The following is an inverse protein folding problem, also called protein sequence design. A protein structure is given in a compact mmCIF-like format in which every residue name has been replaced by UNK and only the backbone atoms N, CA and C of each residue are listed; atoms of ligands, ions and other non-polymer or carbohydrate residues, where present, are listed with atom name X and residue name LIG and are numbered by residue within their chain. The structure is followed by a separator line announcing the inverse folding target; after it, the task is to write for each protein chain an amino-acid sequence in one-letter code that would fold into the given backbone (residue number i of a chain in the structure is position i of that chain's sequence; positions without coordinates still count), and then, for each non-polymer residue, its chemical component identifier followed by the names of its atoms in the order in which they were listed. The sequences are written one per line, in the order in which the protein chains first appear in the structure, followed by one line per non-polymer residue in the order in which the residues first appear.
data_IF_588036409068
#
_entry.id   IF_588036409068
#
_cell.length_a   1.000
_cell.length_b   1.000
_cell.length_c   1.000
_cell.angle_alpha   90.00
_cell.angle_beta   90.00
_cell.angle_gamma   90.00
#
_symmetry.space_group_name_H-M   'P 1'
#
loop_
_entity.id
_entity.type
_entity.pdbx_description
1 polymer ?
#
# COMPACT_ATOMS: atom_id res chain seq x y z
N UNK A 1 10.01 -14.64 -17.49
CA UNK A 1 11.47 -15.03 -16.95
C UNK A 1 11.57 -14.49 -15.16
N UNK A 2 12.14 -15.27 -14.67
CA UNK A 2 11.77 -15.31 -13.26
C UNK A 2 12.91 -14.15 -12.39
N UNK A 3 12.44 -13.28 -12.00
CA UNK A 3 13.97 -12.55 -11.02
C UNK A 3 14.50 -12.95 -10.09
N UNK A 4 15.34 -12.69 -9.53
CA UNK A 4 15.76 -12.43 -8.19
C UNK A 4 14.65 -12.85 -7.20
N UNK A 5 14.17 -12.00 -6.77
CA UNK A 5 12.62 -12.17 -5.45
C UNK A 5 11.22 -12.37 -6.15
N UNK A 6 10.57 -13.49 -7.68
CA UNK A 6 10.03 -13.32 -8.24
C UNK A 6 9.81 -14.54 -9.07
N UNK A 7 9.31 -15.58 -8.60
CA UNK A 7 9.66 -17.16 -9.30
C UNK A 7 8.18 -16.87 -10.30
N UNK A 8 7.41 -16.26 -10.45
CA UNK A 8 6.51 -16.08 -10.99
C UNK A 8 7.03 -16.36 -12.84
N UNK A 9 5.89 -16.73 -13.95
CA UNK A 9 5.83 -16.84 -15.39
C UNK A 9 5.19 -15.05 -16.14
N UNK A 10 5.44 -15.20 -17.12
CA UNK A 10 5.00 -13.90 -18.00
C UNK A 10 3.55 -13.92 -17.87
N UNK A 11 2.61 -13.19 -17.33
CA UNK A 11 1.29 -13.64 -17.62
C UNK A 11 0.67 -14.08 -15.93
N UNK A 12 1.61 -14.78 -15.33
CA UNK A 12 1.05 -14.90 -14.06
C UNK A 12 0.39 -13.85 -13.23
N UNK A 13 0.72 -12.67 -13.27
CA UNK A 13 0.08 -11.40 -12.43
C UNK A 13 -0.62 -11.25 -12.96
N UNK A 14 -1.92 -9.86 -12.64
CA UNK A 14 -2.81 -9.28 -13.25
C UNK A 14 -1.94 -7.94 -13.33
N UNK A 15 -2.68 -7.17 -14.39
CA UNK A 15 -1.90 -5.79 -14.51
C UNK A 15 -2.27 -5.22 -13.20
N UNK A 16 -3.06 -5.17 -12.14
CA UNK A 16 -3.35 -4.58 -10.95
C UNK A 16 -2.71 -5.79 -9.63
N UNK A 17 -2.08 -5.21 -9.04
CA UNK A 17 -1.32 -5.82 -7.72
C UNK A 17 -1.38 -5.22 -6.35
N UNK A 18 -2.51 -5.77 -5.15
CA UNK A 18 -2.82 -5.35 -3.89
C UNK A 18 -1.30 -5.65 -3.31
N UNK A 19 -0.73 -4.91 -2.23
CA UNK A 19 1.03 -5.08 -1.83
C UNK A 19 0.08 -5.11 -0.44
N UNK A 20 0.22 -6.32 0.17
CA UNK A 20 0.25 -5.35 1.92
C UNK A 20 1.59 -6.09 2.54
N UNK A 21 2.14 -5.59 2.90
CA UNK A 21 3.90 -5.11 3.53
C UNK A 21 4.27 -7.43 4.01
N UNK A 22 2.73 -7.62 4.83
CA UNK A 22 2.79 -8.92 5.61
C UNK A 22 2.55 -10.23 4.25
N UNK A 23 3.23 -11.01 4.11
CA UNK A 23 2.83 -11.82 2.81
C UNK A 23 2.07 -12.78 3.60
N UNK A 24 1.92 -12.77 4.76
CA UNK A 24 0.66 -14.11 5.56
C UNK A 24 -0.78 -12.75 5.41
N UNK A 25 -0.50 -11.88 5.28
CA UNK A 25 -1.97 -11.14 4.99
C UNK A 25 -2.06 -11.27 3.39
N UNK A 26 -1.08 -10.98 2.72
CA UNK A 26 -1.11 -11.69 1.16
C UNK A 26 -1.94 -12.65 0.82
N UNK A 27 -1.76 -13.98 2.14
CA UNK A 27 -2.25 -14.49 1.58
C UNK A 27 -4.07 -14.79 2.34
N UNK A 28 -4.37 -14.29 3.23
CA UNK A 28 -5.29 -14.34 3.66
C UNK A 28 -6.36 -13.53 2.71
N UNK A 29 -5.80 -12.55 2.50
CA UNK A 29 -6.83 -11.44 0.85
C UNK A 29 -6.81 -12.53 0.34
N UNK A 30 -6.09 -12.89 -0.66
CA UNK A 30 -6.27 -13.55 -1.83
C UNK A 30 -7.11 -15.03 -1.31
N UNK A 31 -7.24 -15.66 -0.11
CA UNK A 31 -8.18 -16.91 0.37
C UNK A 31 -9.38 -16.56 1.00
N UNK A 32 -9.67 -14.93 1.09
CA UNK A 32 -11.05 -14.57 1.94
C UNK A 32 -11.93 -13.81 0.82
N UNK A 33 -11.42 -12.80 -0.35
CA UNK A 33 -11.16 -12.22 -1.06
C UNK A 33 -11.66 -12.92 -2.73
N UNK A 34 -10.61 -13.45 -3.36
CA UNK A 34 -10.47 -13.97 -4.48
C UNK A 34 -10.68 -15.06 -4.74
N UNK A 35 -11.96 -15.69 -6.15
CA UNK A 35 -11.96 -16.74 -6.12
C UNK A 35 -10.87 -17.07 -7.35
N UNK A 36 -10.88 -18.53 -6.88
CA UNK A 36 -9.72 -19.58 -8.05
C UNK A 36 -8.49 -18.99 -7.73
N UNK A 37 -7.86 -18.67 -6.28
CA UNK A 37 -6.99 -18.36 -5.77
C UNK A 37 -5.35 -19.29 -6.52
N UNK A 38 -4.30 -18.96 -6.84
CA UNK A 38 -3.51 -19.49 -7.26
C UNK A 38 -1.97 -18.85 -6.43
N UNK A 39 -1.32 -19.24 -5.68
CA UNK A 39 0.06 -19.12 -5.34
C UNK A 39 0.82 -18.75 -7.03
N UNK A 40 1.38 -17.88 -6.98
CA UNK A 40 2.67 -17.41 -8.02
C UNK A 40 3.72 -17.11 -7.89
N UNK A 41 3.89 -16.50 -6.29
CA UNK A 41 5.23 -16.41 -5.81
C UNK A 41 5.77 -16.85 -4.37
N UNK A 42 6.59 -17.35 -3.61
CA UNK A 42 6.86 -17.85 -2.69
C UNK A 42 8.62 -17.58 -2.45
N UNK A 43 9.40 -17.23 -3.17
CA UNK A 43 10.85 -16.42 -3.00
C UNK A 43 11.17 -15.94 -2.09
N UNK A 44 11.38 -16.18 -1.04
CA UNK A 44 12.29 -15.70 0.37
C UNK A 44 10.82 -15.73 1.30
N UNK A 45 9.66 -16.61 1.25
CA UNK A 45 8.60 -16.04 1.94
C UNK A 45 7.82 -15.20 1.57
N UNK A 46 8.03 -14.28 0.58
CA UNK A 46 7.10 -13.31 0.38
C UNK A 46 5.81 -13.88 -0.95
N UNK A 47 5.09 -13.79 -0.20
CA UNK A 47 3.92 -14.96 -1.10
C UNK A 47 3.05 -13.89 -1.75
N UNK A 48 3.31 -14.28 -3.07
CA UNK A 48 1.79 -14.21 -4.09
C UNK A 48 1.06 -14.60 -4.45
N UNK A 49 -0.19 -14.16 -4.78
CA UNK A 49 -1.26 -15.06 -5.38
C UNK A 49 -1.89 -14.46 -6.81
N UNK A 50 -2.82 -15.28 -7.18
CA UNK A 50 -3.61 -13.99 -8.55
C UNK A 50 -5.25 -15.34 -8.56
N UNK A 51 -6.04 -14.71 -9.00
CA UNK A 51 -7.00 -15.15 -8.83
C UNK A 51 -7.93 -13.75 -8.95
N UNK A 52 -9.92 -14.53 -8.66
CA UNK A 52 -10.42 -13.33 -9.43
C UNK A 52 -11.31 -12.79 -8.40
N UNK A 53 -11.58 -11.57 -8.54
CA UNK A 53 -12.97 -10.70 -7.78
C UNK A 53 -13.84 -10.04 -8.64
N UNK A 54 -15.20 -10.95 -8.75
CA UNK A 54 -15.82 -10.09 -9.17
C UNK A 54 -16.07 -10.35 -10.74
N UNK A 55 -15.30 -11.47 -11.24
CA UNK A 55 -14.38 -11.89 -12.61
C UNK A 55 -13.52 -11.06 -13.03
N UNK A 56 -12.89 -10.32 -12.28
CA UNK A 56 -11.69 -9.37 -12.77
C UNK A 56 -10.62 -9.75 -12.20
N UNK A 57 -9.63 -10.31 -12.82
CA UNK A 57 -8.09 -10.58 -12.32
C UNK A 57 -7.28 -9.88 -11.59
N UNK A 58 -7.05 -10.23 -10.76
CA UNK A 58 -6.86 -9.39 -9.70
C UNK A 58 -4.97 -9.96 -8.33
N UNK A 59 -3.89 -9.57 -8.51
CA UNK A 59 -2.94 -10.35 -8.15
C UNK A 59 -3.19 -9.12 -6.56
N UNK A 60 -2.46 -10.42 -5.20
CA UNK A 60 -2.10 -9.94 -3.95
C UNK A 60 -0.77 -10.86 -3.65
N UNK A 61 0.44 -9.75 -3.51
CA UNK A 61 1.72 -9.73 -3.24
C UNK A 61 1.99 -9.02 -2.29
N UNK A 62 2.85 -9.52 -0.84
CA UNK A 62 3.58 -9.38 0.04
C UNK A 62 4.79 -8.47 -0.99
N UNK A 63 5.15 -7.10 0.53
CA UNK A 63 6.11 -6.15 -0.06
C UNK A 63 7.43 -6.17 0.55
N UNK A 64 6.88 -6.83 1.95
CA UNK A 64 8.10 -6.71 3.36
C UNK A 64 7.61 -5.10 4.05
N UNK A 65 8.70 -5.14 5.38
CA UNK A 65 8.66 -3.89 5.50
C UNK A 65 10.28 -2.86 4.88
N UNK A 66 9.72 -1.53 4.64
CA UNK A 66 10.18 -0.24 4.47
C UNK A 66 10.25 -0.23 2.62
N UNK A 67 10.70 1.38 2.46
CA UNK A 67 11.14 1.71 1.27
C UNK A 67 11.70 0.71 0.54
N UNK A 68 13.37 0.39 1.47
CA UNK A 68 14.17 -0.47 -0.02
C UNK A 68 13.18 -2.11 -0.21
N UNK A 69 12.66 -3.12 0.73
CA UNK A 69 11.94 -3.85 0.30
C UNK A 69 11.35 -3.78 -0.49
N UNK A 70 9.80 -2.70 -0.61
CA UNK A 70 8.86 -2.75 -1.55
C UNK A 70 9.68 -2.44 -3.03
N UNK A 71 10.66 -1.21 -2.78
CA UNK A 71 11.34 -0.78 -4.10
C UNK A 71 11.45 -1.82 -4.97
N UNK A 72 11.58 -3.07 -4.24
CA UNK A 72 12.42 -4.66 -5.35
C UNK A 72 11.38 -4.84 -5.71
N UNK A 73 10.29 -5.36 -4.79
CA UNK A 73 9.04 -5.79 -5.55
C UNK A 73 8.14 -4.89 -6.83
N UNK A 74 8.15 -3.69 -6.15
CA UNK A 74 7.14 -3.11 -6.99
C UNK A 74 8.03 -2.53 -8.14
N UNK A 75 9.40 -2.50 -8.33
CA UNK A 75 9.99 -2.42 -9.90
C UNK A 75 9.74 -3.70 -10.47
N UNK A 76 9.93 -4.66 -9.62
CA UNK A 76 10.26 -6.28 -10.62
C UNK A 76 8.90 -6.82 -11.22
N UNK A 77 7.47 -6.34 -10.42
CA UNK A 77 5.96 -6.32 -11.28
C UNK A 77 6.12 -5.63 -12.05
N UNK A 78 6.57 -4.34 -12.19
CA UNK A 78 5.79 -3.45 -13.33
C UNK A 78 7.00 -3.96 -14.46
N UNK A 79 8.47 -3.90 -14.28
CA UNK A 79 9.35 -3.98 -15.34
C UNK A 79 8.78 -5.17 -15.88
N UNK A 80 8.94 -6.51 -14.54
CA UNK A 80 9.61 -7.52 -15.53
C UNK A 80 8.03 -8.83 -15.84
N UNK A 81 6.71 -8.00 -15.13
CA UNK A 81 5.67 -8.63 -14.98
C UNK A 81 4.69 -7.93 -15.37
N UNK A 82 5.05 -6.56 -16.43
CA UNK A 82 3.93 -5.82 -16.98
C UNK A 82 2.84 -5.61 -15.98
N UNK A 83 2.87 -5.45 -14.54
CA UNK A 83 1.87 -4.76 -13.78
C UNK A 83 2.09 -3.13 -14.18
N UNK A 84 0.79 -2.76 -14.38
CA UNK A 84 0.26 -1.35 -14.50
C UNK A 84 -0.19 -0.44 -13.08
N UNK A 85 -0.41 -1.13 -12.12
CA UNK A 85 -1.23 -0.45 -11.35
C UNK A 85 -1.09 -1.55 -9.84
N UNK A 86 -0.60 -0.78 -8.71
CA UNK A 86 0.14 -1.04 -7.76
C UNK A 86 -0.90 -0.28 -6.40
N UNK A 87 -1.43 -1.32 -5.69
CA UNK A 87 -2.55 -0.59 -4.39
C UNK A 87 -1.31 -1.79 -3.22
N UNK A 88 -1.02 -0.31 -2.36
CA UNK A 88 -0.74 -0.79 -1.30
C UNK A 88 -1.79 -0.91 -0.31
N UNK A 89 -2.14 -1.63 0.57
CA UNK A 89 -3.11 -2.03 1.40
C UNK A 89 -1.97 -2.57 2.77
N UNK A 90 -2.00 -1.47 3.54
CA UNK A 90 -1.05 -1.58 4.98
C UNK A 90 -1.79 -0.63 6.20
N UNK A 91 -1.21 -0.85 7.24
CA UNK A 91 -1.16 -0.14 8.03
C UNK A 91 -0.34 0.71 8.26
N UNK A 92 -1.10 2.01 9.25
CA UNK A 92 0.19 2.91 9.51
C UNK A 92 -0.67 3.22 11.57
N UNK A 93 0.37 4.27 11.72
CA UNK A 93 0.07 5.17 13.07
C UNK A 93 -0.53 6.35 13.08
N UNK A 94 -1.55 6.23 14.19
CA UNK A 94 -2.15 7.82 13.79
C UNK A 94 -1.38 9.04 14.57
N UNK A 95 -1.49 10.36 14.36
CA UNK A 95 -0.69 11.27 14.90
C UNK A 95 -1.99 11.97 15.55
N UNK A 96 -3.02 12.90 14.64
CA UNK A 96 -3.80 13.77 14.68
C UNK A 96 -4.67 13.38 15.78
N UNK A 97 -5.28 13.55 16.58
CA UNK A 97 -5.96 13.41 18.12
C UNK A 97 -7.50 13.06 17.34
N UNK A 98 -7.73 13.39 16.23
CA UNK A 98 -9.30 13.19 15.75
C UNK A 98 -9.28 11.74 14.51
N UNK A 99 -8.23 11.60 14.41
CA UNK A 99 -8.14 10.27 13.87
C UNK A 99 -7.56 8.48 15.08
N UNK A 100 -8.84 8.00 14.52
CA UNK A 100 -9.02 6.72 15.73
C UNK A 100 -8.20 5.49 14.94
N UNK A 101 -8.12 4.81 15.54
CA UNK A 101 -8.11 3.17 15.78
C UNK A 101 -9.22 2.88 14.75
N UNK A 102 -8.42 2.15 13.59
CA UNK A 102 -9.37 1.23 12.35
C UNK A 102 -9.77 2.36 11.48
N UNK A 103 -9.68 3.33 11.88
CA UNK A 103 -10.25 4.50 10.16
C UNK A 103 -9.21 3.99 9.42
N UNK A 104 -9.97 4.87 8.36
CA UNK A 104 -9.23 3.95 6.90
C UNK A 104 -8.67 5.41 5.99
N UNK A 105 -7.57 5.41 5.61
CA UNK A 105 -6.63 6.49 5.04
C UNK A 105 -6.35 5.86 3.67
N UNK A 106 -6.55 7.27 2.67
CA UNK A 106 -6.40 7.27 1.31
C UNK A 106 -5.48 8.08 1.68
N UNK A 107 -4.05 7.37 0.94
CA UNK A 107 -2.99 8.42 0.76
C UNK A 107 -3.09 9.58 -0.42
N UNK A 108 -3.03 10.69 -0.38
CA UNK A 108 -3.05 11.19 -1.55
C UNK A 108 -1.28 11.69 -1.97
N UNK A 109 -0.91 11.65 -1.04
CA UNK A 109 0.72 11.87 -1.16
C UNK A 109 1.09 11.21 0.27
N UNK A 110 2.51 11.15 -0.37
CA UNK A 110 3.27 10.75 1.46
C UNK A 110 5.16 11.62 1.21
N UNK A 111 4.90 12.13 2.59
CA UNK A 111 5.93 12.71 2.88
C UNK A 111 7.00 11.67 3.60
N UNK A 112 8.41 11.82 3.28
CA UNK A 112 9.34 10.69 4.09
C UNK A 112 10.96 11.36 4.11
N UNK A 113 11.50 10.61 5.62
CA UNK A 113 12.84 10.75 5.70
C UNK A 113 13.49 9.78 4.96
N UNK A 114 13.27 9.11 4.03
CA UNK A 114 14.32 8.53 3.40
C UNK A 114 14.50 9.18 2.08
N UNK A 115 15.91 8.75 1.82
CA UNK A 115 16.68 9.33 0.68
C UNK A 115 16.78 8.42 -0.56
N UNK A 116 15.77 7.60 -0.55
CA UNK A 116 15.30 6.78 -1.85
C UNK A 116 15.21 7.07 -3.38
N UNK A 117 14.11 8.25 -3.07
CA UNK A 117 13.46 8.92 -3.74
C UNK A 117 14.43 10.42 -4.44
N UNK A 118 15.22 10.87 -3.43
CA UNK A 118 16.25 12.10 -3.78
C UNK A 118 17.31 11.36 -4.92
N UNK A 119 18.06 10.03 -4.22
CA UNK A 119 18.69 9.13 -5.07
C UNK A 119 18.20 8.43 -6.04
N UNK A 120 16.86 8.20 -6.55
CA UNK A 120 16.02 8.28 -7.76
C UNK A 120 15.97 9.62 -8.37
N UNK A 121 15.85 10.97 -7.96
CA UNK A 121 15.83 11.71 -8.70
C UNK A 121 16.33 13.23 -8.76
N UNK A 122 17.89 12.27 -8.68
CA UNK A 122 19.55 13.20 -8.86
C UNK A 122 19.31 14.10 -7.89
N UNK A 123 19.06 14.28 -6.29
CA UNK A 123 19.13 15.08 -5.31
C UNK A 123 18.12 15.96 -5.21
N UNK A 124 17.24 15.92 -6.41
CA UNK A 124 16.16 16.91 -6.12
C UNK A 124 15.31 16.25 -5.36
N UNK A 125 14.23 16.81 -4.57
CA UNK A 125 12.78 16.72 -4.15
C UNK A 125 11.79 15.83 -5.30
N UNK A 126 11.52 14.84 -4.97
CA UNK A 126 9.93 14.42 -5.45
C UNK A 126 9.55 14.71 -4.89
N UNK A 127 8.08 15.35 -5.53
CA UNK A 127 6.55 14.64 -4.89
C UNK A 127 6.02 13.56 -5.07
N UNK A 128 5.88 12.71 -4.08
CA UNK A 128 5.37 11.48 -4.20
C UNK A 128 3.81 11.31 -4.02
N UNK A 129 3.68 11.66 -4.95
CA UNK A 129 1.83 11.65 -5.01
C UNK A 129 1.37 10.51 -5.65
N UNK A 130 0.19 10.06 -5.06
CA UNK A 130 -0.81 8.49 -5.88
C UNK A 130 -1.40 9.35 -7.24
N UNK A 131 -1.93 7.89 -7.90
CA UNK A 131 -2.40 8.60 -9.23
C UNK A 131 -3.99 9.22 -8.92
N UNK A 132 -4.13 10.19 -9.48
CA UNK A 132 -5.69 10.68 -9.00
C UNK A 132 -6.58 10.07 -9.06
N UNK A 133 -7.02 9.70 -10.17
CA UNK A 133 -8.03 8.60 -10.81
C UNK A 133 -8.55 7.11 -9.55
N UNK A 134 -7.22 6.94 -9.58
CA UNK A 134 -6.96 5.43 -8.81
C UNK A 134 -7.71 6.39 -7.00
N UNK A 135 -7.14 7.38 -6.34
CA UNK A 135 -7.34 8.12 -5.61
C UNK A 135 -8.99 8.37 -5.80
N UNK A 136 -9.65 9.03 -6.52
CA UNK A 136 -10.84 9.12 -7.21
C UNK A 136 -11.50 7.76 -7.15
N UNK A 137 -11.67 7.10 -7.40
CA UNK A 137 -12.33 5.65 -7.58
C UNK A 137 -11.85 5.00 -5.93
N UNK A 138 -11.36 5.03 -5.24
CA UNK A 138 -10.96 4.58 -4.04
C UNK A 138 -11.74 5.08 -3.02
N UNK A 139 -11.62 6.91 -3.07
CA UNK A 139 -12.87 7.66 -2.32
C UNK A 139 -14.36 7.04 -2.44
N UNK A 140 -14.78 7.18 -3.96
CA UNK A 140 -16.07 6.49 -4.79
C UNK A 140 -16.14 5.16 -4.17
N UNK A 141 -15.25 4.20 -4.08
CA UNK A 141 -15.50 2.78 -3.64
C UNK A 141 -16.21 3.27 -2.30
N UNK A 142 -15.04 3.91 -1.00
CA UNK A 142 -15.54 3.93 0.37
C UNK A 142 -17.06 4.37 0.41
N UNK A 143 -17.03 5.50 0.02
CA UNK A 143 -18.81 5.75 -0.27
C UNK A 143 -20.24 4.58 -0.56
N UNK A 144 -19.47 3.95 -1.69
CA UNK A 144 -20.16 3.09 -1.90
C UNK A 144 -20.64 2.23 -0.82
N UNK A 145 -19.80 1.41 -0.46
CA UNK A 145 -19.57 0.85 0.92
C UNK A 145 -20.20 1.22 2.08
N UNK A 146 -20.39 2.45 2.38
CA UNK A 146 -20.62 3.23 3.52
C UNK A 146 -19.86 3.26 4.59
N UNK A 147 -18.40 3.40 3.86
CA UNK A 147 -17.14 3.63 4.85
C UNK A 147 -16.51 4.77 4.76
N UNK A 148 -16.46 5.29 6.39
CA UNK A 148 -15.84 6.82 6.09
C UNK A 148 -14.15 6.69 5.70
N UNK A 149 -13.81 7.17 5.12
CA UNK A 149 -12.31 7.11 4.74
C UNK A 149 -11.63 8.71 4.43
N UNK A 150 -10.97 8.46 5.42
CA UNK A 150 -10.02 9.80 4.78
C UNK A 150 -8.84 10.11 4.35
N UNK A 151 -8.63 11.49 3.42
CA UNK A 151 -8.00 11.58 1.83
C UNK A 151 -6.79 12.43 2.77
N UNK A 152 -5.52 12.31 2.52
CA UNK A 152 -4.57 13.20 3.01
C UNK A 152 -3.10 12.73 3.36
N UNK A 153 -2.22 13.38 3.60
CA UNK A 153 -0.51 12.85 3.41
C UNK A 153 -0.49 12.41 4.18
N UNK A 154 0.33 10.94 3.88
CA UNK A 154 1.39 9.95 4.73
C UNK A 154 2.72 10.68 4.91
N UNK A 155 3.19 10.27 6.06
CA UNK A 155 4.73 10.03 6.23
C UNK A 155 5.42 8.61 6.18
N UNK A 156 6.19 8.33 5.21
CA UNK A 156 6.97 6.71 5.34
C UNK A 156 8.47 7.02 5.86
N UNK A 157 8.33 6.76 6.71
CA UNK A 157 9.59 6.49 7.67
C UNK A 157 10.57 5.66 7.50
N UNK A 158 11.98 5.76 7.45
CA UNK A 158 12.49 4.93 7.47
C UNK A 158 12.96 3.75 9.15
N UNK A 159 12.89 4.85 9.79
CA UNK A 159 12.85 3.88 11.14
C UNK A 159 11.49 3.92 11.77
N UNK A 160 10.69 2.46 12.14
CA UNK A 160 9.82 2.31 12.98
C UNK A 160 9.95 2.94 14.74
N UNK A 161 11.03 2.69 15.14
CA UNK A 161 11.62 3.36 16.41
C UNK A 161 12.21 4.47 16.16
N UNK A 162 11.51 5.37 15.85
CA UNK A 162 12.25 6.50 15.77
C UNK A 162 12.74 7.56 17.04
N UNK A 163 13.68 8.05 16.95
CA UNK A 163 14.67 8.79 18.06
C UNK A 163 14.39 10.00 18.69
N UNK A 164 13.48 10.12 17.24
CA UNK A 164 12.99 11.89 17.55
C UNK A 164 11.95 12.22 18.05
N UNK A 165 11.36 12.26 18.98
CA UNK A 165 10.36 12.65 19.22
C UNK A 165 9.41 13.42 18.79
N UNK A 166 10.25 14.75 18.65
CA UNK A 166 10.28 15.90 18.00
C UNK A 166 9.39 15.83 16.58
N UNK A 167 9.38 15.49 16.03
CA UNK A 167 9.28 15.06 14.76
C UNK A 167 7.69 14.67 14.40
N UNK A 168 7.41 14.02 15.20
CA UNK A 168 5.80 14.13 15.23
C UNK A 168 5.04 15.18 15.55
N UNK A 169 5.49 16.27 16.48
CA UNK A 169 4.82 17.70 16.64
C UNK A 169 5.26 18.51 15.20
N UNK A 170 5.55 18.38 14.77
CA UNK A 170 5.73 18.76 12.99
C UNK A 170 5.33 17.70 11.96
N UNK A 171 4.69 16.61 12.25
CA UNK A 171 3.66 15.92 11.16
C UNK A 171 2.38 16.12 11.58
N UNK A 172 2.13 16.69 12.85
CA UNK A 172 1.06 16.77 13.92
C UNK A 172 0.65 18.37 12.95
N UNK A 173 1.77 19.38 12.80
CA UNK A 173 1.17 20.51 12.40
C UNK A 173 1.00 20.52 11.47
N UNK A 174 1.48 19.92 10.34
CA UNK A 174 1.46 20.01 9.02
C UNK A 174 0.21 18.86 8.75
N UNK A 175 -0.30 18.82 9.44
CA UNK A 175 -2.02 17.43 9.16
C UNK A 175 -1.04 16.53 8.81
N UNK A 176 -0.23 15.52 8.78
CA UNK A 176 -0.23 14.25 8.35
C UNK A 176 -1.14 13.17 9.06
N UNK A 177 -2.06 12.46 8.42
CA UNK A 177 -3.18 11.59 8.76
C UNK A 177 -2.49 10.19 9.06
N UNK A 178 -1.53 10.19 8.44
CA UNK A 178 -0.91 8.61 9.25
C UNK A 178 0.72 8.27 8.90
N UNK A 179 1.33 7.74 9.63
CA UNK A 179 3.14 7.36 9.52
C UNK A 179 2.52 5.65 9.22
N UNK A 180 3.74 5.49 7.81
CA UNK A 180 3.86 4.47 7.92
C UNK A 180 5.31 4.12 6.96
N UNK A 181 5.93 3.22 6.49
CA UNK A 181 6.89 3.20 5.89
C UNK A 181 7.44 3.04 4.52
N UNK A 182 6.18 2.82 3.45
CA UNK A 182 6.25 2.50 1.91
C UNK A 182 6.02 3.43 0.87
N UNK A 183 4.70 3.89 1.24
CA UNK A 183 3.87 4.88 0.19
C UNK A 183 4.65 5.14 -0.54
N UNK A 184 6.13 6.60 0.25
CA UNK A 184 6.69 7.29 -1.25
C UNK A 184 7.60 6.42 -1.93
N UNK A 185 7.89 5.50 -1.01
CA UNK A 185 9.12 4.49 -2.30
C UNK A 185 7.99 4.27 -3.50
N UNK A 186 6.72 2.85 -3.43
CA UNK A 186 6.16 3.08 -3.96
C UNK A 186 5.46 3.52 -5.37
N UNK A 187 5.17 5.31 -4.74
CA UNK A 187 4.79 5.84 -5.59
C UNK A 187 6.01 7.02 -6.59
N UNK A 188 7.46 6.71 -5.86
CA UNK A 188 8.35 7.14 -6.38
C UNK A 188 8.99 6.49 -7.82
N UNK A 189 9.00 4.63 -7.30
CA UNK A 189 8.56 3.61 -8.39
C UNK A 189 7.97 3.51 -8.90
N UNK A 190 6.72 3.43 -8.96
CA UNK A 190 5.84 3.57 -10.24
C UNK A 190 5.63 4.87 -10.98
N UNK A 191 6.32 5.77 -10.36
CA UNK A 191 6.35 6.89 -11.47
C UNK A 191 7.81 7.02 -12.18
N UNK A 192 8.72 6.13 -11.69
CA UNK A 192 10.00 6.11 -12.13
C UNK A 192 9.68 5.32 -13.81
N UNK A 193 8.74 4.23 -13.72
CA UNK A 193 8.82 3.47 -14.73
C UNK A 193 7.50 3.12 -15.24
N UNK A 194 6.63 3.90 -14.97
CA UNK A 194 5.27 4.57 -15.72
C UNK A 194 3.65 3.53 -15.40
N UNK A 195 3.72 3.71 -14.31
CA UNK A 195 2.92 2.84 -13.77
C UNK A 195 1.88 3.56 -12.48
N UNK A 196 0.62 3.03 -12.10
CA UNK A 196 -0.16 4.05 -11.27
C UNK A 196 0.04 3.78 -10.12
N UNK A 197 0.15 4.43 -8.81
CA UNK A 197 -0.28 3.35 -7.44
C UNK A 197 -0.94 4.30 -6.12
N UNK A 198 -1.28 3.43 -5.79
CA UNK A 198 -2.37 3.93 -4.36
C UNK A 198 -1.79 3.52 -3.48
N UNK A 199 -1.78 3.87 -1.90
CA UNK A 199 -1.84 3.85 -0.77
C UNK A 199 -2.80 3.67 -0.01
N UNK A 200 -3.55 2.69 0.38
CA UNK A 200 -4.76 2.51 1.24
C UNK A 200 -5.02 1.81 2.64
N UNK A 201 -4.63 2.40 4.04
CA UNK A 201 -3.77 2.03 5.15
C UNK A 201 -5.07 1.92 6.03
N UNK A 202 -5.19 1.34 7.32
CA UNK A 202 -6.09 1.09 7.92
C UNK A 202 -5.22 1.60 9.52
N UNK A 203 -5.25 2.25 10.37
CA UNK A 203 -5.06 2.92 11.47
C UNK A 203 -4.97 1.43 12.58
N UNK A 204 -3.61 1.54 12.74
CA UNK A 204 -3.08 0.26 13.62
C UNK A 204 -3.03 0.70 15.05
N UNK A 205 -2.65 1.76 15.23
CA UNK A 205 -1.98 2.57 16.41
C UNK A 205 -1.89 3.63 16.52
N UNK A 206 -2.02 4.61 17.85
CA UNK A 206 -1.91 5.92 17.75
C UNK A 206 -1.07 6.43 18.74
N UNK A 207 0.33 6.77 18.14
CA UNK A 207 1.20 7.48 18.08
C UNK A 207 1.50 8.12 19.52
N UNK A 208 0.37 9.19 20.15
CA UNK A 208 0.16 9.57 20.42
C UNK A 208 -0.26 8.99 22.13
N UNK A 209 -1.45 8.36 21.80
CA UNK A 209 -2.37 8.15 22.92
C UNK A 209 -1.83 6.25 23.23
N UNK A 210 -0.67 5.90 22.40
CA UNK A 210 -0.15 4.43 22.76
C UNK A 210 -1.03 3.23 22.61
N UNK A 211 -2.32 4.03 21.94
CA UNK A 211 -3.78 2.75 21.70
C UNK A 211 -3.09 1.94 20.67
N UNK A 212 -3.03 0.72 20.33
CA UNK A 212 -2.65 -0.32 19.32
C UNK A 212 -3.90 -1.50 19.16
N UNK A 213 -3.61 -2.05 18.45
CA UNK A 213 -4.45 -3.19 17.93
C UNK A 213 -3.13 -4.55 17.76
N UNK A 214 -3.67 -5.24 17.82
CA UNK A 214 -2.84 -6.69 18.10
C UNK A 214 -2.08 -6.91 16.77
N UNK A 215 -1.23 -7.85 16.26
CA UNK A 215 -0.69 -8.41 15.29
C UNK A 215 -1.59 -9.43 14.63
N UNK A 216 -2.58 -10.32 15.48
CA UNK A 216 -4.11 -10.80 14.72
C UNK A 216 -4.51 -9.86 14.56
N UNK A 217 -4.92 -9.19 14.93
CA UNK A 217 -6.44 -8.02 14.23
C UNK A 217 -5.61 -7.11 13.09
N UNK A 218 -4.92 -7.01 13.16
CA UNK A 218 -3.77 -6.36 11.78
C UNK A 218 -3.56 -7.38 10.68
N UNK A 219 -3.82 -8.53 10.77
CA UNK A 219 -3.63 -9.52 9.89
C UNK A 219 -5.12 -9.63 9.19
N UNK A 220 -6.23 -10.29 10.32
CA UNK A 220 -7.28 -10.49 9.82
C UNK A 220 -8.68 -9.90 9.64
N UNK A 221 -8.25 -8.74 10.37
CA UNK A 221 -9.65 -7.51 10.82
C UNK A 221 -10.08 -6.40 9.85
N UNK A 222 -8.67 -6.18 8.88
CA UNK A 222 -8.55 -4.68 8.30
C UNK A 222 -9.56 -4.48 7.50
N UNK A 223 -10.70 -5.21 6.87
CA UNK A 223 -10.86 -5.56 5.69
C UNK A 223 -11.45 -4.31 5.08
N UNK A 224 -12.14 -3.07 5.69
CA UNK A 224 -12.71 -2.07 4.98
C UNK A 224 -11.66 -1.72 3.94
N UNK A 225 -10.13 -1.51 4.42
CA UNK A 225 -9.45 -1.26 3.16
C UNK A 225 -8.84 -1.47 2.14
N UNK A 226 -9.32 -2.81 1.87
CA UNK A 226 -9.23 -3.87 1.01
C UNK A 226 -10.91 -4.06 0.60
N UNK A 227 -11.43 -4.06 1.31
CA UNK A 227 -12.86 -4.00 -0.10
C UNK A 227 -12.36 -2.56 -0.49
N UNK A 228 -12.29 -1.31 0.08
CA UNK A 228 -12.27 -0.05 -0.97
C UNK A 228 -11.24 -0.75 -1.88
N UNK A 229 -9.86 -0.96 -1.82
CA UNK A 229 -8.99 -1.40 -2.78
C UNK A 229 -9.73 -2.34 -3.92
N UNK A 230 -10.32 -3.23 -3.70
CA UNK A 230 -10.81 -4.43 -4.90
C UNK A 230 -11.97 -3.74 -5.27
N UNK A 231 -12.90 -2.92 -4.76
CA UNK A 231 -14.33 -2.00 -5.48
C UNK A 231 -13.50 -0.61 -6.50
N UNK A 232 -12.36 -0.58 -6.02
CA UNK A 232 -11.70 0.94 -6.92
C UNK A 232 -11.37 0.35 -7.84
N UNK A 233 -10.74 -1.08 -8.12
CA UNK A 233 -10.23 -1.69 -9.06
C UNK A 233 -11.55 -1.37 -10.47
N UNK A 234 -12.54 -1.94 -9.71
CA UNK A 234 -14.09 -2.34 -10.75
C UNK A 234 -14.42 -0.55 -11.15
N UNK A 235 -13.95 0.08 -10.45
CA UNK A 235 -14.90 1.30 -10.67
C UNK A 235 -13.71 1.85 -11.97
N UNK A 236 -12.15 1.98 -11.86
CA UNK A 236 -11.09 2.11 -12.88
C UNK A 236 -11.33 1.38 -14.10
N UNK A 237 -11.69 0.58 -13.83
CA UNK A 237 -11.96 -0.50 -15.72
C UNK A 237 -13.29 0.13 -16.30
N UNK A 238 -14.10 0.68 -15.54
CA UNK A 238 -15.53 1.41 -16.61
C UNK A 238 -15.09 2.73 -17.10
N UNK A 239 -14.15 3.02 -17.08
CA UNK A 239 -13.89 4.35 -17.66
C UNK A 239 -12.50 4.32 -18.68
#
# INVERSE_FOLDING_TARGET
MATPHINAEMGDFADVVLMPGDPLRAKYIAETFLEDAREVNNVRGMLGFTGTYKGRKISVMGHGAGIPSCSIYTKELITDFGVKKIIRVGTCGAILPHVKLRDVVIGMGACTDSKVNRIRFKDHDFAAIADFDMVRNAVDAAKALGIDARVGNLHSADLFYSPDGEMFDVMEKYGIVGVEMEAAGIYGVAAEFGAKALAICTVSDHIRTHEATTAAERQTTFNDMIKIALESVLLGDKE
#
